data_IF_348685196678
#
_entry.id   IF_348685196678
#
_cell.length_a   1.000
_cell.length_b   1.000
_cell.length_c   1.000
_cell.angle_alpha   90.00
_cell.angle_beta   90.00
_cell.angle_gamma   90.00
#
_symmetry.space_group_name_H-M   'P 1'
#
loop_
_entity.id
_entity.type
_entity.pdbx_description
1 polymer ?
#
# COMPACT_ATOMS: atom_id res chain seq x y z
N UNK A 1 45.52 15.68 -45.78
CA UNK A 1 45.14 14.19 -45.22
C UNK A 1 44.85 14.17 -43.52
N UNK A 2 44.44 14.67 -42.88
CA UNK A 2 44.35 14.74 -41.49
C UNK A 2 42.89 13.17 -41.27
N UNK A 3 43.27 12.43 -40.46
CA UNK A 3 42.33 11.37 -40.17
C UNK A 3 42.28 11.75 -38.64
N UNK A 4 40.73 12.08 -38.19
CA UNK A 4 39.70 12.08 -37.22
C UNK A 4 39.45 10.90 -36.82
N UNK A 5 40.23 10.04 -35.73
CA UNK A 5 39.64 9.65 -34.53
C UNK A 5 38.44 9.50 -33.99
N UNK A 6 37.57 8.73 -34.40
CA UNK A 6 36.33 9.27 -33.97
C UNK A 6 36.19 7.80 -32.29
N UNK A 7 36.43 8.46 -30.86
CA UNK A 7 36.42 8.18 -29.85
C UNK A 7 34.93 7.81 -29.32
N UNK A 8 34.64 6.38 -29.64
CA UNK A 8 33.17 6.26 -29.14
C UNK A 8 32.94 5.95 -27.39
N UNK A 9 32.52 6.58 -26.70
CA UNK A 9 32.47 6.76 -25.24
C UNK A 9 30.95 5.69 -25.40
N UNK A 10 31.70 4.40 -24.60
CA UNK A 10 30.39 3.37 -24.12
C UNK A 10 29.79 3.82 -22.55
N UNK A 11 28.80 4.97 -22.59
CA UNK A 11 27.97 5.05 -21.52
C UNK A 11 27.47 3.96 -20.79
N UNK A 12 28.09 3.18 -19.90
CA UNK A 12 28.05 2.04 -19.07
C UNK A 12 26.65 2.74 -18.48
N UNK A 13 25.59 2.18 -18.29
CA UNK A 13 24.36 2.28 -18.04
C UNK A 13 24.61 1.68 -16.49
N UNK A 14 24.82 2.12 -15.68
CA UNK A 14 24.83 1.39 -14.42
C UNK A 14 23.45 1.39 -13.81
N UNK A 15 22.72 0.72 -13.90
CA UNK A 15 20.87 0.53 -12.97
C UNK A 15 21.37 0.54 -11.74
N UNK A 16 20.54 1.63 -11.19
CA UNK A 16 20.65 1.56 -9.54
C UNK A 16 19.77 0.92 -9.24
N UNK A 17 20.72 -0.04 -8.48
CA UNK A 17 20.19 -0.91 -7.24
C UNK A 17 18.96 -0.01 -5.96
N UNK A 18 18.00 -0.02 -5.95
CA UNK A 18 17.06 0.56 -5.38
C UNK A 18 17.10 -0.46 -4.42
N UNK A 19 17.82 -0.30 -3.18
CA UNK A 19 17.99 -1.19 -2.10
C UNK A 19 16.47 -0.62 -1.17
N UNK A 20 15.74 -1.86 -0.57
CA UNK A 20 14.75 -1.51 0.48
C UNK A 20 15.22 -1.35 1.80
N UNK A 21 15.25 -0.85 2.68
CA UNK A 21 15.80 -0.37 3.78
C UNK A 21 14.66 -1.02 5.29
N UNK A 22 14.88 -1.79 5.31
CA UNK A 22 14.13 -3.13 6.41
C UNK A 22 14.62 -2.73 7.60
N UNK A 23 14.22 -2.05 8.66
CA UNK A 23 14.18 -2.03 9.87
C UNK A 23 13.45 -3.12 10.83
N UNK A 24 13.61 -4.03 11.70
CA UNK A 24 13.31 -4.81 12.45
C UNK A 24 13.25 -4.36 13.89
N UNK A 25 12.61 -3.49 14.62
CA UNK A 25 12.94 -2.84 15.41
C UNK A 25 13.05 -3.82 16.96
N UNK A 26 12.26 -4.58 16.63
CA UNK A 26 11.99 -5.77 17.90
C UNK A 26 12.01 -7.06 17.50
N UNK A 27 12.48 -8.21 18.36
CA UNK A 27 12.03 -9.36 18.09
C UNK A 27 11.14 -9.75 17.86
N UNK A 28 10.36 -10.38 17.00
CA UNK A 28 8.55 -10.95 16.91
C UNK A 28 8.80 -12.13 17.46
N UNK A 29 8.38 -12.41 18.76
CA UNK A 29 8.85 -13.87 19.85
C UNK A 29 7.55 -14.35 19.15
N UNK A 30 6.33 -14.24 18.91
CA UNK A 30 5.75 -14.91 18.16
C UNK A 30 5.37 -15.41 16.74
N UNK A 31 6.29 -15.14 15.88
CA UNK A 31 6.32 -15.28 14.61
C UNK A 31 6.45 -16.09 13.57
N UNK A 32 5.93 -17.30 13.10
CA UNK A 32 6.36 -18.55 12.80
C UNK A 32 7.12 -19.11 11.66
N UNK A 33 8.33 -20.04 12.37
CA UNK A 33 9.32 -20.46 11.65
C UNK A 33 8.82 -21.19 10.19
N UNK A 34 9.69 -20.07 9.04
CA UNK A 34 9.72 -20.74 8.10
C UNK A 34 10.62 -20.70 7.57
N UNK A 35 11.47 -21.93 6.78
CA UNK A 35 12.59 -21.79 5.90
C UNK A 35 12.04 -21.82 4.20
N UNK A 36 12.62 -21.04 3.38
CA UNK A 36 12.16 -21.02 2.03
C UNK A 36 13.13 -21.84 1.47
N UNK A 37 13.12 -23.04 0.81
CA UNK A 37 14.18 -23.72 0.10
C UNK A 37 14.12 -23.28 -1.04
N UNK A 38 15.28 -23.27 -2.17
CA UNK A 38 15.70 -22.72 -3.16
C UNK A 38 14.41 -23.54 -4.06
N UNK A 39 13.92 -22.56 -5.21
CA UNK A 39 13.20 -22.69 -6.14
C UNK A 39 13.54 -23.77 -7.41
N UNK A 40 15.16 -23.23 -7.49
CA UNK A 40 16.11 -23.53 -8.40
C UNK A 40 17.24 -22.78 -8.90
N UNK A 41 18.19 -22.73 -8.73
CA UNK A 41 19.75 -21.57 -9.02
C UNK A 41 19.71 -21.17 -10.38
N UNK A 42 18.79 -21.47 -10.94
CA UNK A 42 18.42 -20.58 -12.77
C UNK A 42 18.12 -19.18 -11.99
N UNK A 43 18.51 -18.60 -13.16
CA UNK A 43 17.37 -16.37 -12.98
C UNK A 43 16.19 -16.83 -12.24
N UNK A 44 15.28 -17.73 -12.60
CA UNK A 44 13.94 -17.75 -12.27
C UNK A 44 13.78 -18.08 -10.87
N UNK A 45 14.30 -19.43 -10.74
CA UNK A 45 14.02 -20.18 -9.45
C UNK A 45 14.84 -19.35 -8.45
N UNK A 46 16.11 -18.38 -8.51
CA UNK A 46 16.83 -17.31 -7.20
C UNK A 46 15.47 -16.24 -6.94
N UNK A 47 15.18 -15.96 -8.38
CA UNK A 47 14.35 -14.71 -8.65
C UNK A 47 12.91 -14.67 -7.41
N UNK A 48 12.02 -16.23 -7.24
CA UNK A 48 11.41 -16.24 -6.80
C UNK A 48 11.16 -16.82 -5.77
N UNK A 49 12.79 -17.38 -5.15
CA UNK A 49 13.27 -17.60 -3.75
C UNK A 49 12.71 -16.49 -3.08
N UNK A 50 14.09 -15.68 -3.77
CA UNK A 50 14.37 -14.30 -3.01
C UNK A 50 12.94 -13.30 -2.83
N UNK A 51 11.86 -13.06 -3.45
CA UNK A 51 10.73 -12.71 -3.48
C UNK A 51 10.13 -12.91 -2.35
N UNK A 52 10.22 -14.75 -2.38
CA UNK A 52 8.94 -15.25 -1.49
C UNK A 52 9.80 -15.12 -0.15
N UNK A 53 10.79 -15.08 0.24
CA UNK A 53 11.97 -14.58 1.00
C UNK A 53 11.73 -13.19 1.62
N UNK A 54 11.63 -12.48 0.58
CA UNK A 54 10.88 -10.73 1.05
C UNK A 54 9.54 -10.61 1.47
N UNK A 55 9.07 -10.97 0.95
CA UNK A 55 7.25 -10.71 1.04
C UNK A 55 6.61 -11.25 2.73
N UNK A 56 7.10 -12.80 2.83
CA UNK A 56 7.10 -13.16 4.12
C UNK A 56 7.81 -12.52 5.62
N UNK A 57 8.72 -11.97 4.96
CA UNK A 57 9.80 -11.30 6.07
C UNK A 57 9.04 -10.65 6.69
N UNK A 58 8.53 -9.59 5.08
CA UNK A 58 7.69 -8.10 5.28
C UNK A 58 6.74 -7.88 6.32
N UNK A 59 6.03 -9.20 6.56
CA UNK A 59 4.67 -9.17 6.88
C UNK A 59 4.92 -9.26 8.38
N UNK A 60 5.91 -9.63 9.04
CA UNK A 60 6.00 -9.49 10.11
C UNK A 60 5.63 -10.63 11.08
N UNK A 61 5.34 -11.36 10.13
CA UNK A 61 4.06 -12.79 11.06
C UNK A 61 5.10 -13.95 10.96
N UNK A 62 6.50 -13.79 10.34
CA UNK A 62 7.53 -15.11 9.66
C UNK A 62 8.86 -14.65 10.42
N UNK A 63 9.29 -15.70 11.11
CA UNK A 63 10.78 -16.09 11.69
C UNK A 63 11.40 -16.97 10.29
N UNK A 64 11.97 -16.14 9.36
CA UNK A 64 13.11 -16.79 8.14
C UNK A 64 13.97 -17.79 8.52
N UNK A 65 14.22 -18.53 8.62
CA UNK A 65 14.88 -19.77 9.01
C UNK A 65 16.11 -19.38 7.70
N UNK A 66 17.29 -19.49 7.86
CA UNK A 66 18.21 -19.51 7.40
C UNK A 66 18.30 -21.20 6.04
N UNK A 67 17.97 -20.79 5.09
CA UNK A 67 18.24 -22.52 4.20
C UNK A 67 20.05 -22.60 3.84
N UNK A 68 20.76 -23.63 4.49
CA UNK A 68 21.94 -24.15 4.13
C UNK A 68 22.04 -24.13 2.32
N UNK A 69 23.21 -23.38 1.50
CA UNK A 69 23.75 -23.50 0.28
C UNK A 69 23.85 -24.85 0.36
N UNK A 70 23.31 -25.14 -1.34
CA UNK A 70 23.60 -26.49 -1.55
C UNK A 70 22.38 -27.90 -1.31
N UNK A 71 21.76 -27.33 -0.28
CA UNK A 71 19.97 -28.05 -0.16
C UNK A 71 19.57 -28.58 -1.29
N UNK A 72 19.60 -29.89 -1.53
CA UNK A 72 18.40 -30.08 -2.63
C UNK A 72 17.33 -29.98 -2.68
N UNK A 73 16.70 -29.93 -3.76
CA UNK A 73 15.41 -29.13 -4.22
C UNK A 73 14.47 -30.36 -3.80
N UNK A 74 12.82 -29.84 -3.59
CA UNK A 74 12.13 -30.58 -2.58
C UNK A 74 12.36 -31.24 -1.74
N UNK A 75 11.59 -32.37 -1.15
CA UNK A 75 11.49 -32.80 0.01
C UNK A 75 12.46 -33.40 0.98
N UNK A 76 13.85 -33.58 0.34
CA UNK A 76 14.64 -34.29 0.71
C UNK A 76 15.59 -33.13 2.25
N UNK A 77 15.42 -32.25 2.06
CA UNK A 77 15.91 -30.84 2.66
C UNK A 77 15.12 -31.01 4.29
N UNK A 78 14.09 -31.01 3.97
CA UNK A 78 12.84 -30.70 5.49
C UNK A 78 13.30 -31.17 6.43
N UNK A 79 14.25 -32.07 7.12
CA UNK A 79 14.71 -32.69 7.92
C UNK A 79 16.09 -31.97 8.44
N UNK A 80 16.60 -31.36 7.74
CA UNK A 80 17.60 -30.65 7.93
C UNK A 80 17.06 -29.11 8.34
N UNK A 81 16.30 -28.47 7.61
CA UNK A 81 15.54 -27.09 8.23
C UNK A 81 14.58 -27.63 9.03
N UNK A 82 14.20 -28.62 9.62
CA UNK A 82 13.77 -28.86 10.66
C UNK A 82 14.43 -28.58 11.63
N UNK A 83 15.68 -29.21 11.74
CA UNK A 83 17.10 -29.26 12.84
C UNK A 83 17.23 -27.65 13.03
N UNK A 84 17.46 -27.25 12.12
CA UNK A 84 17.26 -25.40 11.95
C UNK A 84 16.19 -24.67 12.76
N UNK A 85 15.33 -25.80 13.35
CA UNK A 85 14.11 -24.96 13.65
C UNK A 85 13.08 -24.35 13.07
N UNK A 86 13.27 -24.75 11.59
CA UNK A 86 11.91 -24.83 11.03
C UNK A 86 10.29 -25.42 11.10
N UNK A 87 9.56 -24.89 11.69
CA UNK A 87 8.22 -25.50 11.55
C UNK A 87 7.21 -25.56 10.23
N UNK A 88 7.79 -24.86 9.45
CA UNK A 88 6.97 -24.68 8.08
C UNK A 88 8.15 -25.24 6.68
N UNK A 89 8.48 -25.42 6.24
CA UNK A 89 9.45 -25.58 4.64
C UNK A 89 8.20 -25.16 3.76
N UNK A 90 8.53 -24.11 2.61
CA UNK A 90 8.33 -24.23 1.44
C UNK A 90 9.49 -24.45 0.93
N UNK A 91 9.20 -25.12 -0.10
CA UNK A 91 10.19 -25.75 -1.27
C UNK A 91 9.52 -25.66 -2.95
N UNK A 92 10.12 -25.51 -3.91
CA UNK A 92 9.85 -25.83 -5.61
C UNK A 92 10.23 -25.94 -6.30
N UNK A 93 10.00 -26.30 -7.47
CA UNK A 93 10.52 -26.12 -8.60
C UNK A 93 10.32 -25.93 -9.49
N UNK A 94 11.20 -24.79 -10.71
CA UNK A 94 11.18 -24.31 -11.70
C UNK A 94 11.84 -25.08 -12.70
N UNK A 95 10.92 -24.73 -13.62
CA UNK A 95 11.01 -25.95 -15.30
C UNK A 95 11.18 -25.31 -16.71
N UNK A 96 11.95 -25.10 -17.32
CA UNK A 96 11.46 -24.72 -18.72
C UNK A 96 10.81 -25.25 -19.47
N UNK A 97 9.66 -24.90 -20.05
CA UNK A 97 8.69 -25.24 -20.89
C UNK A 97 8.70 -25.40 -22.23
N UNK A 98 9.80 -24.02 -22.89
CA UNK A 98 9.88 -23.82 -24.16
C UNK A 98 10.19 -22.39 -23.88
N UNK A 99 10.49 -21.43 -25.02
CA UNK A 99 11.11 -20.05 -25.07
C UNK A 99 10.18 -19.05 -24.18
N UNK A 100 10.57 -18.38 -23.12
CA UNK A 100 10.29 -17.63 -22.69
C UNK A 100 8.91 -17.99 -21.62
N UNK A 101 8.79 -19.57 -21.75
CA UNK A 101 7.79 -20.09 -20.60
C UNK A 101 8.50 -21.18 -19.64
N UNK A 102 7.86 -20.86 -18.17
CA UNK A 102 8.27 -21.87 -16.85
C UNK A 102 6.58 -22.89 -16.01
N UNK A 103 7.22 -23.90 -16.10
CA UNK A 103 6.33 -24.54 -15.05
C UNK A 103 6.80 -24.34 -13.52
N UNK A 104 6.49 -24.24 -12.84
CA UNK A 104 6.53 -23.97 -11.29
C UNK A 104 5.70 -24.27 -10.68
N UNK A 105 6.58 -25.46 -9.33
CA UNK A 105 5.70 -26.35 -9.04
C UNK A 105 6.14 -26.01 -7.57
N UNK A 106 5.32 -26.05 -6.45
CA UNK A 106 5.95 -25.73 -4.94
C UNK A 106 5.08 -26.82 -4.25
N UNK A 107 5.75 -27.29 -2.82
CA UNK A 107 4.88 -27.76 -1.97
C UNK A 107 5.11 -27.11 -0.81
N UNK A 108 4.45 -26.71 0.03
CA UNK A 108 4.64 -25.81 1.56
C UNK A 108 4.33 -27.26 2.55
N UNK A 109 5.00 -27.78 3.63
CA UNK A 109 5.26 -28.63 4.11
C UNK A 109 5.43 -28.65 5.83
N UNK A 110 4.37 -28.70 6.86
CA UNK A 110 4.35 -28.98 8.05
C UNK A 110 6.21 -29.64 8.00
N UNK A 111 7.12 -28.97 8.90
CA UNK A 111 8.28 -29.78 9.11
C UNK A 111 7.99 -30.41 10.36
N UNK A 112 7.10 -30.71 11.35
CA UNK A 112 6.76 -31.02 12.36
C UNK A 112 6.19 -32.50 12.30
N UNK A 113 4.96 -32.12 12.00
CA UNK A 113 4.29 -33.42 11.91
C UNK A 113 4.74 -34.00 10.43
N UNK A 114 5.43 -33.81 9.55
CA UNK A 114 6.12 -34.26 8.07
C UNK A 114 4.80 -34.49 6.86
N UNK A 115 4.12 -33.66 7.25
CA UNK A 115 2.81 -33.08 5.93
C UNK A 115 2.70 -32.44 5.35
N UNK A 116 2.03 -32.76 4.02
CA UNK A 116 1.65 -31.83 3.36
C UNK A 116 0.93 -30.73 3.43
N UNK A 117 0.82 -28.92 3.58
CA UNK A 117 -0.14 -28.54 3.85
C UNK A 117 -0.41 -28.08 2.25
N UNK A 118 0.16 -27.30 1.75
CA UNK A 118 -0.05 -27.09 0.13
C UNK A 118 0.67 -27.79 -1.19
N UNK A 119 0.09 -27.91 -2.07
CA UNK A 119 0.85 -28.49 -3.19
C UNK A 119 0.00 -27.17 -4.33
N UNK A 120 0.94 -26.71 -5.02
CA UNK A 120 0.57 -26.34 -6.66
C UNK A 120 1.60 -26.05 -7.70
N UNK A 121 0.75 -25.96 -8.82
CA UNK A 121 1.77 -25.63 -10.00
C UNK A 121 1.25 -24.78 -10.76
N UNK A 122 2.33 -23.92 -11.59
CA UNK A 122 1.41 -22.69 -12.44
C UNK A 122 2.49 -22.72 -13.80
N UNK A 123 1.85 -22.54 -14.74
CA UNK A 123 2.49 -22.12 -16.15
C UNK A 123 2.46 -20.60 -16.17
N UNK A 124 4.06 -20.38 -16.20
CA UNK A 124 3.90 -18.94 -16.67
C UNK A 124 4.70 -18.38 -17.35
N UNK A 125 4.87 -16.65 -18.01
CA UNK A 125 5.58 -16.15 -18.85
C UNK A 125 6.90 -15.96 -17.80
N UNK A 126 8.08 -15.95 -18.70
CA UNK A 126 9.42 -15.04 -18.12
C UNK A 126 8.76 -13.60 -17.30
N UNK A 127 8.10 -13.03 -17.87
CA UNK A 127 7.67 -11.57 -17.64
C UNK A 127 6.83 -11.75 -16.24
N UNK A 128 6.46 -12.78 -15.64
CA UNK A 128 4.88 -13.22 -14.67
C UNK A 128 5.64 -14.02 -13.21
N UNK A 129 7.39 -14.61 -13.74
CA UNK A 129 7.89 -14.60 -12.26
C UNK A 129 7.40 -13.51 -11.26
N UNK A 130 7.95 -12.61 -11.23
CA UNK A 130 7.72 -11.73 -9.85
C UNK A 130 6.04 -11.75 -9.42
N UNK A 131 5.25 -11.63 -10.35
CA UNK A 131 3.94 -11.66 -9.77
C UNK A 131 3.29 -13.07 -9.72
N UNK A 132 3.75 -14.28 -9.92
CA UNK A 132 3.53 -15.66 -9.63
C UNK A 132 4.80 -15.89 -7.76
N UNK A 133 5.77 -15.22 -7.79
CA UNK A 133 5.97 -15.03 -6.26
C UNK A 133 5.20 -14.43 -5.26
N UNK A 134 5.14 -12.99 -5.54
CA UNK A 134 3.84 -12.69 -4.88
C UNK A 134 2.23 -13.71 -4.33
N UNK A 135 1.67 -14.26 -5.11
CA UNK A 135 0.78 -15.30 -5.61
C UNK A 135 1.17 -16.45 -4.70
N UNK A 136 2.42 -17.04 -4.40
CA UNK A 136 2.59 -17.92 -3.75
C UNK A 136 3.09 -17.49 -2.30
N UNK A 137 3.51 -16.49 -2.16
CA UNK A 137 3.58 -15.72 -0.86
C UNK A 137 2.36 -15.76 -0.33
N UNK A 138 1.37 -15.20 -1.07
CA UNK A 138 0.17 -14.45 -0.76
C UNK A 138 -0.33 -16.41 0.10
N UNK A 139 -0.32 -17.07 -0.80
CA UNK A 139 -1.20 -18.52 -0.47
C UNK A 139 -0.37 -19.05 0.47
N UNK A 140 1.06 -19.00 0.98
CA UNK A 140 1.41 -19.14 2.15
C UNK A 140 1.21 -18.76 3.40
N UNK A 141 0.97 -17.38 3.21
CA UNK A 141 0.93 -16.82 4.13
C UNK A 141 -0.45 -17.42 5.16
N UNK A 142 -1.56 -17.46 3.71
CA UNK A 142 -3.07 -17.57 4.06
C UNK A 142 -3.10 -18.90 4.21
N UNK A 143 -2.00 -19.98 4.04
CA UNK A 143 -2.53 -21.37 4.42
C UNK A 143 -1.86 -21.68 6.01
N UNK A 144 -1.19 -20.73 6.22
CA UNK A 144 -0.23 -20.75 7.72
C UNK A 144 -0.89 -19.51 8.52
N UNK A 145 -1.53 -18.83 8.42
CA UNK A 145 -2.19 -17.77 9.07
C UNK A 145 -3.60 -17.58 9.23
N UNK A 146 -4.10 -18.39 8.36
CA UNK A 146 -5.59 -17.96 8.39
C UNK A 146 -6.36 -16.76 7.06
N UNK A 147 -5.19 -15.85 7.14
CA UNK A 147 -5.56 -14.26 6.75
C UNK A 147 -5.45 -14.44 5.46
N UNK A 148 -6.08 -13.68 4.30
CA UNK A 148 -4.84 -13.00 2.87
C UNK A 148 -4.05 -12.51 2.64
N UNK A 149 -3.36 -12.72 2.21
CA UNK A 149 -1.60 -12.00 2.12
C UNK A 149 -1.82 -10.69 1.02
N UNK A 150 -1.39 -9.88 1.19
CA UNK A 150 -1.17 -8.32 0.75
C UNK A 150 -0.01 -8.63 -0.44
N UNK A 151 0.71 -9.28 -0.51
CA UNK A 151 1.75 -8.96 -1.76
C UNK A 151 1.22 -9.44 -3.32
N UNK A 152 0.39 -9.55 -3.17
CA UNK A 152 -0.03 -9.22 -4.93
C UNK A 152 -1.11 -7.92 -4.94
N UNK A 153 -1.14 -7.21 -4.27
CA UNK A 153 -1.57 -6.31 -4.21
C UNK A 153 -1.01 -5.02 -4.38
N UNK A 154 -1.48 -3.81 -5.06
CA UNK A 154 -0.54 -2.37 -5.73
C UNK A 154 -0.53 -1.39 -4.52
N UNK A 155 0.54 -0.21 -4.81
CA UNK A 155 -0.03 1.10 -4.19
C UNK A 155 -0.01 2.52 -5.19
N UNK A 156 -1.05 3.17 -4.76
CA UNK A 156 -0.91 4.46 -5.73
C UNK A 156 -0.01 5.51 -4.95
N UNK A 157 0.36 6.68 -5.62
CA UNK A 157 1.11 7.46 -4.79
C UNK A 157 1.70 8.81 -5.73
N UNK A 158 1.26 10.13 -5.24
CA UNK A 158 1.58 10.91 -6.15
C UNK A 158 3.48 11.48 -5.97
N UNK A 159 4.20 11.18 -7.62
CA UNK A 159 5.58 11.75 -7.61
C UNK A 159 5.56 13.36 -8.16
N UNK A 160 6.38 13.84 -7.06
CA UNK A 160 6.30 14.99 -7.30
C UNK A 160 7.91 15.40 -8.06
N UNK A 161 8.74 15.82 -8.61
CA UNK A 161 9.83 16.17 -9.41
C UNK A 161 9.74 17.63 -9.62
N UNK A 162 11.01 18.34 -8.84
CA UNK A 162 11.20 19.79 -8.94
C UNK A 162 12.53 19.78 -9.70
N UNK A 163 13.50 19.08 -10.08
CA UNK A 163 14.54 19.07 -10.26
C UNK A 163 14.79 19.81 -11.74
N UNK A 164 13.64 19.58 -12.72
CA UNK A 164 13.98 20.38 -14.47
C UNK A 164 13.19 21.79 -14.40
N UNK A 165 13.37 22.49 -13.86
CA UNK A 165 12.54 23.68 -14.08
C UNK A 165 10.95 23.65 -13.71
N UNK A 166 9.90 23.27 -14.08
CA UNK A 166 8.72 24.06 -13.71
C UNK A 166 8.23 21.92 -12.68
N UNK A 167 7.93 21.91 -11.70
CA UNK A 167 7.62 21.23 -10.94
C UNK A 167 6.29 19.93 -11.94
N UNK A 168 6.70 18.57 -12.18
CA UNK A 168 6.22 17.75 -12.24
C UNK A 168 5.47 17.19 -11.42
N UNK A 169 4.04 16.58 -11.73
CA UNK A 169 3.19 15.69 -11.13
C UNK A 169 3.15 14.14 -11.54
N UNK A 170 3.60 13.36 -11.22
CA UNK A 170 2.61 11.74 -11.63
C UNK A 170 1.93 11.03 -10.66
N UNK A 171 0.91 10.58 -10.87
CA UNK A 171 0.08 9.65 -10.28
C UNK A 171 0.94 8.45 -10.82
N UNK A 172 1.16 7.54 -9.91
CA UNK A 172 1.92 6.09 -9.61
C UNK A 172 1.31 5.17 -9.59
N UNK A 173 1.35 3.99 -10.14
CA UNK A 173 0.94 3.19 -8.98
C UNK A 173 2.25 1.73 -9.30
N UNK A 174 1.90 0.74 -8.50
CA UNK A 174 3.52 0.15 -8.11
C UNK A 174 2.79 -1.20 -8.06
N UNK A 175 3.69 -2.56 -7.57
CA UNK A 175 3.53 -3.69 -6.63
C UNK A 175 3.40 -2.93 -4.85
N UNK A 176 2.94 -3.74 -4.61
CA UNK A 176 2.42 -3.27 -2.79
C UNK A 176 4.21 -3.11 -2.39
N UNK A 177 5.03 -4.10 -2.40
CA UNK A 177 6.77 -3.25 -2.28
C UNK A 177 7.18 -1.81 -2.98
N UNK A 178 6.65 -1.30 -3.83
CA UNK A 178 7.11 -0.21 -4.73
C UNK A 178 7.97 -0.85 -6.13
N UNK A 179 7.85 -1.82 -6.50
CA UNK A 179 8.55 -1.89 -7.98
C UNK A 179 7.29 -2.24 -9.06
N UNK A 180 8.04 -2.10 -10.25
CA UNK A 180 6.97 -2.07 -11.45
C UNK A 180 6.01 -0.66 -11.46
N UNK A 181 6.91 0.66 -11.08
CA UNK A 181 6.00 1.93 -10.92
C UNK A 181 5.78 2.21 -12.54
N UNK A 182 4.19 2.56 -12.61
CA UNK A 182 3.06 3.00 -14.19
C UNK A 182 2.61 4.50 -13.58
N UNK A 183 3.28 5.17 -14.58
CA UNK A 183 2.19 6.26 -14.14
C UNK A 183 1.19 7.01 -14.64
N UNK A 184 0.04 6.57 -14.28
CA UNK A 184 -1.04 6.64 -14.68
C UNK A 184 -1.37 8.16 -15.16
N UNK A 185 -0.64 9.02 -15.15
CA UNK A 185 -1.07 10.37 -15.08
C UNK A 185 0.11 11.24 -15.15
N UNK A 186 0.09 12.43 -15.74
CA UNK A 186 1.40 13.49 -15.93
C UNK A 186 0.86 14.85 -16.20
N UNK A 187 1.27 15.70 -14.81
CA UNK A 187 0.73 17.04 -14.76
C UNK A 187 1.43 17.87 -14.59
N UNK A 188 1.46 19.09 -15.10
CA UNK A 188 2.40 20.39 -14.92
C UNK A 188 2.02 20.78 -13.63
N UNK A 189 0.76 20.70 -13.45
CA UNK A 189 0.02 21.20 -12.12
C UNK A 189 -0.30 19.86 -11.39
N UNK A 190 -0.52 19.98 -9.85
CA UNK A 190 -0.76 19.22 -8.29
C UNK A 190 -1.65 18.26 -9.00
N UNK A 191 -1.23 17.00 -8.26
CA UNK A 191 -2.34 15.86 -8.21
C UNK A 191 -2.45 15.10 -6.72
N UNK A 192 -3.85 15.39 -6.11
CA UNK A 192 -4.09 15.03 -4.60
C UNK A 192 -4.84 13.90 -4.49
N UNK A 193 -4.81 13.18 -3.42
CA UNK A 193 -5.66 12.19 -2.69
C UNK A 193 -6.01 11.35 -3.36
N UNK A 194 -4.96 9.99 -4.37
CA UNK A 194 -5.80 8.96 -4.63
C UNK A 194 -6.17 8.80 -3.90
N UNK A 195 -7.36 7.63 -4.55
CA UNK A 195 -8.32 6.73 -3.71
C UNK A 195 -8.97 6.09 -4.87
N UNK A 196 -8.20 4.49 -4.37
CA UNK A 196 -8.72 3.54 -4.71
C UNK A 196 -10.20 2.93 -5.14
N UNK A 197 -11.10 2.53 -6.06
CA UNK A 197 -12.45 1.98 -6.41
C UNK A 197 -12.07 0.38 -5.15
N UNK A 198 -13.07 0.18 -4.81
CA UNK A 198 -13.25 -0.97 -4.04
C UNK A 198 -12.71 -2.70 -5.16
N UNK A 199 -13.27 -2.45 -6.10
CA UNK A 199 -12.25 -3.58 -6.90
C UNK A 199 -11.06 -3.22 -7.14
N UNK A 200 -10.20 -2.52 -6.98
CA UNK A 200 -8.91 -1.98 -7.74
C UNK A 200 -8.92 -1.72 -9.17
N UNK A 201 -10.14 -0.88 -9.95
CA UNK A 201 -9.73 -1.21 -10.98
C UNK A 201 -9.69 0.34 -11.38
N UNK A 202 -10.10 1.21 -10.54
CA UNK A 202 -10.27 3.01 -10.64
C UNK A 202 -9.36 3.37 -9.65
N UNK A 203 -9.15 4.55 -10.03
CA UNK A 203 -8.70 5.70 -9.27
C UNK A 203 -8.86 6.94 -9.07
N UNK A 204 -9.87 7.20 -7.92
CA UNK A 204 -10.17 8.69 -7.82
C UNK A 204 -9.67 9.75 -7.59
N UNK A 205 -9.01 10.86 -8.20
CA UNK A 205 -8.03 12.08 -7.82
C UNK A 205 -8.30 13.44 -8.00
N UNK A 206 -7.73 14.31 -7.01
CA UNK A 206 -8.19 15.56 -7.68
C UNK A 206 -6.88 16.26 -8.01
N UNK A 207 -7.23 16.55 -9.72
CA UNK A 207 -6.07 17.36 -10.37
C UNK A 207 -6.34 19.18 -10.37
N UNK A 208 -5.55 19.49 -10.88
CA UNK A 208 -5.65 21.05 -10.87
C UNK A 208 -5.10 21.46 -12.18
N UNK A 209 -5.40 20.86 -13.11
CA UNK A 209 -4.64 21.28 -14.72
C UNK A 209 -5.38 22.36 -15.21
N UNK A 210 -6.26 22.67 -15.07
CA UNK A 210 -6.95 23.45 -15.13
C UNK A 210 -7.18 24.90 -14.51
N UNK A 211 -6.02 24.88 -13.62
CA UNK A 211 -5.61 26.02 -12.15
C UNK A 211 -6.77 25.91 -11.15
N UNK A 212 -7.99 24.87 -11.17
CA UNK A 212 -9.08 25.25 -10.20
C UNK A 212 -8.95 23.35 -9.86
N UNK A 213 -9.17 22.99 -8.62
CA UNK A 213 -9.46 21.52 -7.89
C UNK A 213 -10.78 20.91 -8.82
N UNK A 214 -10.63 19.76 -9.65
CA UNK A 214 -11.68 19.03 -10.13
C UNK A 214 -11.10 17.75 -9.66
N UNK A 215 -12.23 16.92 -9.59
CA UNK A 215 -12.31 15.22 -8.97
C UNK A 215 -12.43 14.89 -10.52
N UNK A 216 -11.49 13.59 -10.22
CA UNK A 216 -11.63 12.63 -11.42
C UNK A 216 -11.48 11.40 -11.11
N UNK A 217 -12.09 10.64 -11.90
CA UNK A 217 -11.28 8.86 -12.10
C UNK A 217 -10.83 8.51 -13.09
N UNK A 218 -9.59 7.90 -13.03
CA UNK A 218 -8.74 7.29 -14.12
C UNK A 218 -9.04 5.32 -14.01
N UNK A 219 -9.25 4.94 -15.24
CA UNK A 219 -9.06 3.52 -15.11
C UNK A 219 -7.49 2.96 -14.94
N UNK A 220 -7.46 2.37 -14.08
CA UNK A 220 -5.95 1.60 -14.27
C UNK A 220 -5.34 1.20 -15.07
N UNK A 221 -6.40 0.25 -16.01
CA UNK A 221 -6.37 -0.29 -17.21
C UNK A 221 -5.78 0.20 -18.19
N UNK A 222 -7.00 1.15 -18.57
CA UNK A 222 -7.17 2.26 -20.26
C UNK A 222 -6.18 3.69 -20.03
N UNK A 223 -5.63 3.83 -18.95
CA UNK A 223 -5.87 5.44 -18.31
C UNK A 223 -7.31 6.18 -18.77
N UNK A 224 -7.90 5.54 -18.75
CA UNK A 224 -9.28 6.43 -19.68
C UNK A 224 -9.93 7.10 -17.94
N UNK A 225 -10.11 9.09 -18.70
CA UNK A 225 -10.41 9.62 -17.34
C UNK A 225 -11.64 10.08 -17.43
N UNK A 226 -12.70 9.99 -16.48
CA UNK A 226 -13.80 10.56 -16.42
C UNK A 226 -13.68 11.79 -15.54
N UNK A 227 -14.70 13.19 -15.68
CA UNK A 227 -15.10 14.53 -14.90
C UNK A 227 -16.29 13.91 -13.93
N UNK A 228 -15.67 13.69 -12.51
CA UNK A 228 -16.94 13.72 -11.76
C UNK A 228 -16.99 14.81 -10.77
N UNK A 229 -16.94 15.89 -10.31
CA UNK A 229 -17.28 17.07 -9.80
C UNK A 229 -15.96 18.71 -10.41
N UNK A 230 -16.56 19.52 -10.44
CA UNK A 230 -16.32 20.64 -10.75
C UNK A 230 -16.91 22.05 -10.77
N UNK A 231 -17.05 21.95 -9.08
CA UNK A 231 -17.45 23.48 -8.54
C UNK A 231 -16.67 24.52 -8.33
N UNK A 232 -17.47 25.70 -8.40
CA UNK A 232 -16.46 26.56 -7.53
C UNK A 232 -15.40 26.37 -6.28
N UNK A 233 -14.21 27.03 -6.35
CA UNK A 233 -13.74 26.64 -4.76
C UNK A 233 -13.10 24.92 -4.87
N UNK A 234 -12.87 24.68 -3.45
CA UNK A 234 -12.72 23.37 -3.20
C UNK A 234 -13.65 22.21 -3.55
N UNK A 235 -13.02 21.60 -4.52
CA UNK A 235 -13.47 19.98 -4.95
C UNK A 235 -11.74 18.93 -4.33
N UNK A 236 -12.21 17.94 -3.12
CA UNK A 236 -11.18 17.30 -2.59
C UNK A 236 -11.36 16.06 -2.11
N UNK A 237 -10.72 15.32 -1.53
CA UNK A 237 -10.47 14.06 -1.09
C UNK A 237 -11.73 13.44 -1.00
N UNK A 238 -11.34 12.86 -2.23
CA UNK A 238 -12.56 11.40 -2.74
C UNK A 238 -12.19 10.13 -2.14
N UNK A 239 -13.37 9.34 -1.82
CA UNK A 239 -12.90 8.53 -0.75
C UNK A 239 -14.47 7.49 -1.55
N UNK A 240 -13.96 6.37 -1.96
CA UNK A 240 -15.18 5.67 -2.98
C UNK A 240 -16.10 4.89 -1.43
N UNK A 241 -17.01 4.51 -1.58
CA UNK A 241 -18.34 3.75 -0.71
C UNK A 241 -17.84 2.26 -1.48
N UNK A 242 -18.01 1.58 -0.01
CA UNK A 242 -17.67 0.19 0.00
C UNK A 242 -18.49 -0.87 -1.38
N UNK A 243 -19.39 -0.52 -1.93
CA UNK A 243 -20.05 -1.12 -2.86
C UNK A 243 -19.91 -0.76 -4.13
N UNK A 244 -18.94 0.37 -4.23
CA UNK A 244 -18.09 1.26 -5.74
C UNK A 244 -18.87 2.04 -6.20
N UNK A 245 -20.58 2.49 -5.77
CA UNK A 245 -21.48 2.70 -6.46
C UNK A 245 -21.79 4.68 -6.34
N UNK A 246 -20.75 4.99 -5.48
CA UNK A 246 -20.74 6.36 -5.15
C UNK A 246 -19.29 7.05 -4.32
N UNK A 247 -19.43 8.15 -4.62
CA UNK A 247 -17.74 8.73 -4.26
C UNK A 247 -18.05 9.83 -2.80
N UNK A 248 -17.82 9.91 -1.50
CA UNK A 248 -17.42 10.93 -0.50
C UNK A 248 -16.63 11.94 -1.24
N UNK A 249 -17.03 12.84 -1.28
CA UNK A 249 -16.30 14.03 -1.64
C UNK A 249 -16.40 15.40 -0.48
N UNK A 250 -15.34 16.03 -1.27
CA UNK A 250 -15.44 17.87 0.30
C UNK A 250 -15.64 18.33 -0.97
N UNK A 251 -16.77 19.36 -1.02
CA UNK A 251 -16.49 20.77 -1.82
C UNK A 251 -17.15 21.60 -0.87
N UNK A 252 -16.38 23.10 -1.19
CA UNK A 252 -16.47 24.30 -0.83
C UNK A 252 -17.92 25.08 -0.99
N UNK A 253 -18.62 24.66 -2.11
CA UNK A 253 -19.99 25.16 -3.28
C UNK A 253 -20.91 26.53 -1.63
N UNK A 254 -20.62 26.08 -1.03
CA UNK A 254 -21.94 26.49 -0.10
C UNK A 254 -21.04 27.44 1.16
N UNK A 255 -19.62 27.87 1.17
CA UNK A 255 -18.76 28.56 1.68
C UNK A 255 -18.11 27.21 2.58
N UNK A 256 -18.05 27.33 3.82
CA UNK A 256 -16.99 26.19 4.32
C UNK A 256 -17.22 25.37 3.81
N UNK A 257 -15.88 24.35 3.81
CA UNK A 257 -15.66 22.67 2.91
C UNK A 257 -16.80 21.63 3.97
N UNK A 258 -17.11 20.78 2.93
CA UNK A 258 -18.58 20.16 3.43
C UNK A 258 -18.53 18.60 3.17
N UNK A 259 -18.59 17.60 3.42
CA UNK A 259 -18.86 15.81 2.94
C UNK A 259 -20.01 16.22 2.13
N UNK A 260 -19.90 15.79 0.92
CA UNK A 260 -21.18 15.13 -0.04
C UNK A 260 -20.99 13.70 -0.61
N UNK A 261 -21.98 12.92 -1.04
CA UNK A 261 -21.90 11.79 -1.91
C UNK A 261 -22.28 12.21 -3.04
N UNK A 262 -21.53 11.48 -4.13
CA UNK A 262 -21.83 11.92 -5.46
C UNK A 262 -22.31 10.26 -5.99
N UNK A 263 -23.22 10.17 -6.35
CA UNK A 263 -23.92 8.94 -7.14
C UNK A 263 -23.30 8.74 -8.90
N UNK A 264 -22.55 7.70 -9.03
CA UNK A 264 -21.45 7.39 -9.76
C UNK A 264 -22.31 7.28 -11.52
N UNK A 265 -23.73 6.96 -10.94
CA UNK A 265 -24.24 6.30 -12.50
C UNK A 265 -24.89 7.45 -12.75
N UNK A 266 -25.75 8.49 -11.96
CA UNK A 266 -26.76 9.47 -12.27
C UNK A 266 -26.21 10.64 -12.16
N UNK A 267 -24.73 11.21 -11.48
CA UNK A 267 -24.04 12.42 -11.19
C UNK A 267 -24.61 12.92 -10.03
N UNK A 268 -25.73 12.18 -9.32
CA UNK A 268 -26.87 12.96 -8.44
C UNK A 268 -25.58 13.34 -6.83
N UNK A 269 -25.93 14.48 -6.47
CA UNK A 269 -24.67 15.19 -5.53
C UNK A 269 -25.89 15.28 -3.86
N UNK A 270 -25.52 14.64 -2.93
CA UNK A 270 -26.25 14.61 -1.71
C UNK A 270 -25.11 14.93 -0.17
N UNK A 271 -25.56 16.26 0.35
CA UNK A 271 -24.88 16.59 1.13
C UNK A 271 -25.26 16.20 2.44
N UNK A 272 -23.90 15.67 2.81
CA UNK A 272 -23.79 14.81 4.20
C UNK A 272 -23.68 15.84 5.73
N UNK A 273 -22.71 16.15 5.50
CA UNK A 273 -22.21 17.65 6.74
C UNK A 273 -22.96 18.80 6.41
N UNK A 274 -22.90 19.71 7.47
CA UNK A 274 -23.78 21.10 7.87
C UNK A 274 -23.08 21.66 8.84
N UNK A 275 -23.37 22.98 9.03
CA UNK A 275 -22.65 24.09 10.28
C UNK A 275 -21.41 24.58 9.36
N UNK A 276 -20.81 25.68 10.12
CA UNK A 276 -20.13 26.21 9.73
C UNK A 276 -18.48 25.60 9.97
N UNK A 277 -17.59 24.62 10.88
CA UNK A 277 -16.32 23.91 11.15
C UNK A 277 -16.35 23.37 9.28
N UNK A 278 -15.24 23.54 9.16
CA UNK A 278 -14.83 22.86 8.19
C UNK A 278 -14.48 20.63 8.49
N UNK A 279 -15.39 20.41 7.09
CA UNK A 279 -15.09 18.76 7.31
C UNK A 279 -14.39 18.22 5.78
N UNK A 280 -13.77 17.77 6.35
CA UNK A 280 -12.88 17.01 5.46
C UNK A 280 -12.04 15.29 5.67
N UNK A 281 -11.90 15.23 4.71
CA UNK A 281 -11.21 13.61 4.31
C UNK A 281 -12.00 12.84 4.62
N UNK A 282 -12.92 12.18 4.38
CA UNK A 282 -14.19 11.90 4.41
C UNK A 282 -13.92 9.89 4.22
N UNK A 283 -13.76 8.57 4.88
CA UNK A 283 -13.74 7.68 4.46
C UNK A 283 -14.76 6.88 5.25
N UNK A 284 -15.10 5.92 4.46
CA UNK A 284 -16.10 5.18 4.48
C UNK A 284 -15.71 3.68 5.32
N UNK A 285 -16.91 3.51 6.71
CA UNK A 285 -16.53 2.16 7.21
C UNK A 285 -16.45 1.50 6.13
N UNK A 286 -15.75 0.07 6.34
CA UNK A 286 -16.01 -1.13 5.57
C UNK A 286 -17.21 -1.90 5.26
N UNK A 287 -18.56 -1.51 6.25
CA UNK A 287 -19.65 -2.13 6.54
C UNK A 287 -20.43 -1.37 6.09
N UNK A 288 -20.27 0.12 5.16
CA UNK A 288 -20.99 0.94 4.55
C UNK A 288 -21.96 1.72 5.44
N UNK A 289 -22.09 2.12 6.89
CA UNK A 289 -22.73 2.06 7.44
C UNK A 289 -23.02 3.52 8.02
N UNK A 290 -21.25 3.84 7.91
CA UNK A 290 -20.73 5.27 8.38
C UNK A 290 -19.66 5.77 8.08
N UNK A 291 -19.07 6.82 8.07
CA UNK A 291 -17.85 7.61 7.49
C UNK A 291 -17.19 8.14 8.78
N UNK A 292 -16.00 8.00 8.68
CA UNK A 292 -14.80 8.49 9.31
C UNK A 292 -14.62 10.08 8.59
N UNK A 293 -14.44 11.04 9.31
CA UNK A 293 -14.05 12.10 8.59
C UNK A 293 -13.38 13.31 9.47
N UNK A 294 -12.38 14.15 9.31
CA UNK A 294 -11.56 15.08 10.07
C UNK A 294 -12.71 16.76 10.13
N UNK A 295 -12.81 16.85 11.06
CA UNK A 295 -13.47 18.26 11.80
C UNK A 295 -13.12 19.13 12.56
N UNK A 296 -12.67 20.65 12.38
CA UNK A 296 -12.08 21.43 13.56
C UNK A 296 -13.64 22.15 14.45
N UNK A 297 -14.55 21.22 14.35
CA UNK A 297 -15.48 21.92 15.10
C UNK A 297 -15.33 21.75 16.60
N UNK A 298 -14.71 20.81 17.10
CA UNK A 298 -13.83 21.01 18.49
C UNK A 298 -12.65 22.22 18.78
N UNK A 299 -12.48 22.89 17.99
CA UNK A 299 -11.01 23.47 18.30
C UNK A 299 -10.01 22.93 17.20
N UNK A 300 -9.54 22.08 17.47
CA UNK A 300 -8.46 21.52 17.27
C UNK A 300 -8.49 20.33 15.91
N UNK A 301 -8.04 20.00 14.38
CA UNK A 301 -9.18 19.15 13.54
C UNK A 301 -8.70 17.64 14.54
N UNK A 302 -9.73 17.00 15.01
CA UNK A 302 -10.50 15.66 14.98
C UNK A 302 -10.97 15.11 14.38
N UNK A 303 -10.98 13.42 14.65
CA UNK A 303 -12.10 12.45 13.78
C UNK A 303 -13.48 12.18 14.52
N UNK A 304 -14.53 12.53 13.48
CA UNK A 304 -15.48 12.29 13.85
C UNK A 304 -15.91 11.27 13.15
N UNK A 305 -17.71 10.79 13.45
CA UNK A 305 -18.08 9.49 13.02
C UNK A 305 -19.74 10.30 12.36
N UNK A 306 -20.29 9.76 11.35
CA UNK A 306 -21.14 10.39 10.46
C UNK A 306 -22.00 8.98 10.28
N UNK A 307 -23.02 8.94 11.01
CA UNK A 307 -24.23 7.64 10.69
C UNK A 307 -24.70 7.99 9.14
N UNK A 308 -24.54 7.04 8.52
CA UNK A 308 -25.49 7.03 7.28
C UNK A 308 -27.13 7.13 7.25
N UNK A 309 -27.83 6.28 8.13
CA UNK A 309 -28.77 6.12 8.52
C UNK A 309 -29.36 7.07 9.04
N UNK A 310 -28.73 8.12 9.70
CA UNK A 310 -29.69 8.83 10.43
C UNK A 310 -28.81 10.43 10.69
N UNK A 311 -27.89 10.40 10.04
CA UNK A 311 -26.92 11.82 9.56
C UNK A 311 -26.64 12.02 11.21
N UNK A 312 -26.58 11.14 12.47
CA UNK A 312 -25.92 11.70 13.54
C UNK A 312 -24.44 12.22 13.33
N UNK A 313 -23.92 12.43 13.73
CA UNK A 313 -22.41 12.88 14.16
C UNK A 313 -22.02 12.47 15.71
N UNK A 314 -20.74 11.99 15.93
CA UNK A 314 -20.08 11.70 17.39
C UNK A 314 -18.51 11.49 17.42
N UNK A 315 -18.00 12.61 18.05
CA UNK A 315 -16.72 12.85 18.09
C UNK A 315 -15.63 11.47 18.49
N UNK A 316 -14.73 10.99 17.68
CA UNK A 316 -14.43 9.46 18.07
C UNK A 316 -12.87 9.13 18.63
N UNK A 317 -11.97 10.64 18.47
CA UNK A 317 -11.07 11.06 18.97
C UNK A 317 -10.29 12.18 19.96
N UNK A 318 -10.35 11.12 21.22
CA UNK A 318 -10.07 12.12 22.38
C UNK A 318 -8.45 12.37 22.98
N UNK A 319 -7.58 11.32 22.71
CA UNK A 319 -6.58 11.52 22.95
C UNK A 319 -5.42 12.23 21.64
N UNK A 320 -4.53 13.34 21.99
CA UNK A 320 -3.91 14.15 21.12
C UNK A 320 -4.01 15.45 20.88
N UNK A 321 -3.48 16.12 20.51
CA UNK A 321 -3.66 17.31 20.22
C UNK A 321 -4.52 17.39 18.55
N UNK A 322 -3.97 17.07 18.13
CA UNK A 322 -4.47 16.69 16.30
C UNK A 322 -4.62 14.88 15.91
N UNK A 323 -5.57 14.84 15.32
CA UNK A 323 -6.14 13.84 14.46
C UNK A 323 -6.58 14.03 13.34
N UNK A 324 -6.44 13.23 11.81
CA UNK A 324 -6.95 13.53 11.22
C UNK A 324 -6.42 12.68 10.18
N UNK A 325 -7.10 12.26 8.76
CA UNK A 325 -7.22 11.00 7.62
C UNK A 325 -7.24 10.18 8.36
N UNK A 326 -8.17 9.53 9.26
CA UNK A 326 -8.54 8.62 9.68
C UNK A 326 -9.03 7.28 9.03
N UNK A 327 -9.03 5.74 9.01
CA UNK A 327 -9.48 5.03 8.37
C UNK A 327 -9.44 3.89 9.40
N UNK A 328 -10.86 3.33 9.16
CA UNK A 328 -11.01 1.75 9.81
C UNK A 328 -10.00 0.73 8.95
N UNK A 329 -9.73 -0.45 10.19
CA UNK A 329 -9.08 -1.40 9.66
C UNK A 329 -9.95 -2.47 8.90
N UNK A 330 -9.85 -2.93 8.16
CA UNK A 330 -11.10 -4.27 7.42
C UNK A 330 -12.03 -4.33 8.54
N UNK A 331 -11.67 -5.09 9.72
CA UNK A 331 -12.46 -5.30 10.79
C UNK A 331 -13.02 -4.78 11.67
N UNK A 332 -13.12 -3.17 11.26
CA UNK A 332 -13.53 -2.22 12.12
C UNK A 332 -13.03 -2.12 13.79
N UNK A 333 -11.75 -3.29 13.88
CA UNK A 333 -11.45 -2.93 15.60
C UNK A 333 -10.42 -1.85 15.77
N UNK A 334 -9.88 -1.42 14.86
CA UNK A 334 -9.13 -0.22 14.90
C UNK A 334 -9.39 0.79 14.11
N UNK A 335 -8.57 2.45 14.33
CA UNK A 335 -8.65 3.41 13.87
C UNK A 335 -7.12 3.66 13.02
N UNK A 336 -6.31 4.07 12.05
CA UNK A 336 -5.13 4.24 11.90
C UNK A 336 -5.56 5.79 11.10
N UNK A 337 -4.87 6.59 11.47
CA UNK A 337 -4.67 7.87 11.37
C UNK A 337 -3.61 8.80 11.47
N UNK A 338 -3.48 9.60 11.13
CA UNK A 338 -2.20 11.13 11.27
C UNK A 338 -2.55 11.64 12.66
N UNK A 339 -1.81 11.15 13.40
CA UNK A 339 -1.53 11.80 15.13
C UNK A 339 -0.57 12.50 15.39
N UNK A 340 -0.77 13.50 16.04
CA UNK A 340 0.01 14.24 17.10
C UNK A 340 -0.29 14.71 18.26
N UNK A 341 0.29 14.33 19.14
CA UNK A 341 0.31 14.55 20.40
C UNK A 341 1.00 16.13 21.06
N UNK A 342 0.92 16.72 22.16
CA UNK A 342 1.02 18.09 22.26
C UNK A 342 2.67 17.80 22.56
N UNK A 343 3.13 19.17 21.43
CA UNK A 343 4.44 19.57 21.07
C UNK A 343 5.49 18.18 20.51
N UNK A 344 4.44 17.37 19.43
CA UNK A 344 5.42 16.29 19.01
C UNK A 344 5.06 16.69 17.26
N UNK A 345 5.53 15.71 16.80
CA UNK A 345 5.22 15.94 15.37
C UNK A 345 4.15 15.56 15.06
N UNK A 346 3.94 15.18 13.97
CA UNK A 346 3.10 14.48 13.16
C UNK A 346 3.81 13.00 12.97
N UNK A 347 2.81 11.85 13.49
CA UNK A 347 3.37 10.86 13.46
C UNK A 347 1.53 9.78 12.94
N UNK A 348 1.75 8.59 13.16
CA UNK A 348 0.95 7.57 12.47
C UNK A 348 0.17 7.02 13.47
N UNK A 349 -0.89 7.02 13.96
CA UNK A 349 -1.70 6.50 15.40
C UNK A 349 -2.41 5.69 14.72
N UNK A 350 -2.60 4.51 15.96
CA UNK A 350 -3.56 3.50 15.67
C UNK A 350 -4.54 3.61 16.82
N UNK A 351 -5.68 3.88 17.11
CA UNK A 351 -6.85 3.92 18.03
C UNK A 351 -7.53 2.31 18.19
N UNK A 352 -7.52 2.26 19.30
CA UNK A 352 -8.33 0.57 20.22
C UNK A 352 -9.79 0.70 19.83
N UNK A 353 -10.53 0.09 20.48
CA UNK A 353 -11.93 -0.28 20.93
C UNK A 353 -12.21 0.80 22.02
N UNK A 354 -11.69 0.67 22.80
CA UNK A 354 -11.20 1.88 23.82
C UNK A 354 -11.21 3.21 24.01
N UNK A 355 -10.59 3.89 22.72
CA UNK A 355 -10.29 4.90 22.36
C UNK A 355 -9.09 5.34 22.36
N UNK A 356 -8.02 4.39 22.95
CA UNK A 356 -6.24 4.76 23.53
C UNK A 356 -5.95 4.31 22.12
N UNK A 357 -5.29 5.53 21.66
CA UNK A 357 -4.26 5.97 20.96
C UNK A 357 -2.97 4.89 20.97
N UNK A 358 -1.88 4.44 20.52
CA UNK A 358 -0.99 4.14 20.26
C UNK A 358 -0.05 4.44 19.28
N UNK A 359 1.11 5.53 19.37
CA UNK A 359 1.67 5.48 18.41
C UNK A 359 2.49 4.64 17.68
N UNK A 360 2.70 4.37 16.44
CA UNK A 360 3.29 3.33 15.81
C UNK A 360 4.56 3.51 14.67
N UNK A 361 4.59 5.20 14.13
CA UNK A 361 5.65 5.80 13.73
C UNK A 361 6.35 6.45 14.85
N UNK A 362 7.48 7.56 14.72
CA UNK A 362 8.30 7.97 15.16
C UNK A 362 9.10 8.90 14.47
N UNK A 363 8.83 9.18 13.09
CA UNK A 363 9.53 9.51 12.24
C UNK A 363 8.84 11.32 11.86
N UNK A 364 10.04 12.05 11.66
CA UNK A 364 10.35 13.53 11.60
C UNK A 364 8.59 14.07 11.10
N UNK A 365 7.98 13.73 9.77
CA UNK A 365 7.10 14.15 9.20
C UNK A 365 6.15 13.19 8.41
N UNK A 366 5.38 12.91 9.10
CA UNK A 366 4.75 11.21 8.68
C UNK A 366 3.06 12.00 7.99
N UNK A 367 2.95 11.56 6.93
CA UNK A 367 1.90 12.34 6.66
C UNK A 367 1.13 10.41 5.39
N UNK A 368 -0.46 11.19 5.24
CA UNK A 368 -1.49 10.33 4.40
C UNK A 368 -0.98 8.29 5.22
N UNK A 369 -1.48 7.90 6.14
CA UNK A 369 -1.77 6.84 6.05
C UNK A 369 -2.81 6.21 5.11
N UNK A 370 -2.53 5.11 5.03
CA UNK A 370 -3.31 4.35 3.81
C UNK A 370 -3.22 2.46 4.61
N UNK A 371 -4.18 2.21 4.93
CA UNK A 371 -4.70 0.45 6.09
C UNK A 371 -4.25 -0.54 4.65
N UNK A 372 -3.83 -1.45 4.71
CA UNK A 372 -3.73 -2.98 3.38
C UNK A 372 -4.91 -3.41 3.61
N UNK A 373 -5.57 -4.14 2.75
CA UNK A 373 -6.86 -4.66 2.72
C UNK A 373 -6.79 -5.87 3.48
N UNK A 374 -5.74 -6.35 4.19
CA UNK A 374 -5.66 -7.32 5.50
C UNK A 374 -5.63 -7.03 6.80
N UNK A 375 -5.62 -5.40 6.82
CA UNK A 375 -5.46 -4.77 8.05
C UNK A 375 -4.09 -4.68 8.55
N UNK A 376 -3.17 -5.39 8.42
CA UNK A 376 -2.05 -5.64 8.96
C UNK A 376 -0.57 -4.49 8.78
N UNK A 377 -1.06 -3.96 7.39
CA UNK A 377 0.56 -2.95 7.10
C UNK A 377 -0.11 -2.09 7.06
N UNK A 378 0.79 -0.36 7.09
CA UNK A 378 0.16 0.82 7.03
C UNK A 378 1.31 1.36 6.03
N UNK A 379 0.80 1.79 4.90
CA UNK A 379 1.95 2.44 4.31
C UNK A 379 1.52 4.03 4.37
N UNK A 380 2.40 4.84 4.08
CA UNK A 380 2.47 6.04 4.88
C UNK A 380 3.85 7.07 4.15
N UNK A 381 3.69 8.03 3.57
CA UNK A 381 4.64 8.87 3.58
C UNK A 381 5.03 9.48 4.05
N UNK A 382 6.85 9.81 4.36
CA UNK A 382 7.64 10.08 5.29
C UNK A 382 8.94 11.05 4.46
N UNK A 383 9.84 11.90 5.70
CA UNK A 383 10.83 12.14 4.99
C UNK A 383 12.39 11.73 5.36
N UNK A 384 12.73 11.22 4.71
CA UNK A 384 14.17 10.51 4.90
C UNK A 384 15.54 11.64 4.38
N UNK A 385 16.40 11.66 4.48
CA UNK A 385 17.56 12.81 4.22
C UNK A 385 16.96 13.80 3.26
N UNK A 386 16.05 14.68 3.75
CA UNK A 386 15.35 15.83 3.11
C UNK A 386 14.50 14.76 1.76
N UNK A 387 14.52 13.94 1.50
CA UNK A 387 13.80 13.21 0.36
C UNK A 387 12.22 13.02 0.81
N UNK A 388 10.88 13.10 0.34
CA UNK A 388 9.37 12.53 0.51
C UNK A 388 10.01 11.16 0.29
N UNK A 389 9.70 10.23 0.82
CA UNK A 389 9.53 8.80 0.76
C UNK A 389 8.63 7.66 1.31
N UNK A 390 7.88 6.76 0.39
CA UNK A 390 7.47 5.59 1.03
C UNK A 390 7.91 4.94 2.46
N UNK A 391 7.05 4.57 3.05
CA UNK A 391 7.36 3.94 4.37
C UNK A 391 6.03 2.78 4.59
N UNK A 392 6.34 2.01 5.01
CA UNK A 392 5.18 0.44 5.55
C UNK A 392 5.92 0.58 7.15
N UNK A 393 4.51 0.57 7.70
CA UNK A 393 4.59 -0.47 9.36
C UNK A 393 3.80 -0.97 9.78
N UNK A 394 4.09 -1.89 10.29
CA UNK A 394 2.47 -2.89 11.22
C UNK A 394 2.19 -2.30 11.96
N UNK A 395 0.96 -2.49 12.01
CA UNK A 395 -0.33 -2.15 12.73
C UNK A 395 0.16 -2.09 14.28
N UNK A 396 1.47 -2.72 14.76
CA UNK A 396 1.82 -3.01 15.80
C UNK A 396 2.73 -2.27 16.50
N UNK A 397 3.49 -1.39 14.92
CA UNK A 397 4.61 -0.82 14.83
C UNK A 397 5.33 -1.49 15.25
N UNK A 398 5.66 -2.88 15.23
CA UNK A 398 7.21 -3.61 15.15
C UNK A 398 8.03 -4.07 13.86
N UNK A 399 7.36 -4.08 12.51
CA UNK A 399 7.98 -3.81 11.58
C UNK A 399 8.11 -2.32 10.91
N UNK A 400 9.09 -1.77 10.37
CA UNK A 400 9.21 -0.49 9.35
C UNK A 400 10.00 -1.29 8.46
N UNK A 401 9.88 -0.33 7.11
CA UNK A 401 10.54 -0.47 6.26
C UNK A 401 10.54 0.81 5.22
N UNK A 402 11.31 1.03 4.87
CA UNK A 402 10.96 2.31 3.18
C UNK A 402 11.11 1.74 2.00
N UNK A 403 10.56 2.16 1.34
CA UNK A 403 10.14 1.76 -0.25
C UNK A 403 11.08 2.00 -1.32
N UNK A 404 11.26 1.68 -2.19
CA UNK A 404 12.63 1.93 -3.05
C UNK A 404 12.25 3.65 -3.80
N UNK A 405 12.78 4.49 -2.96
CA UNK A 405 12.80 5.97 -3.83
C UNK A 405 13.25 5.92 -5.31
N UNK A 406 12.25 6.23 -6.10
CA UNK A 406 12.31 6.69 -7.23
C UNK A 406 13.36 8.08 -7.20
N UNK A 407 13.54 8.89 -8.10
CA UNK A 407 14.09 10.26 -8.48
C UNK A 407 12.37 11.25 -8.07
N UNK A 408 12.87 12.08 -7.23
CA UNK A 408 11.58 13.48 -6.48
C UNK A 408 11.25 13.23 -5.27
N UNK A 409 10.16 13.55 -5.10
CA UNK A 409 9.64 13.46 -3.44
C UNK A 409 8.10 12.72 -3.57
N UNK A 410 8.14 11.76 -2.87
CA UNK A 410 6.68 11.15 -2.93
C UNK A 410 5.93 11.28 -1.79
N UNK A 411 4.62 11.62 -2.11
CA UNK A 411 3.33 11.96 -1.64
C UNK A 411 1.92 10.79 -1.66
N UNK A 412 1.22 11.34 -0.69
CA UNK A 412 -0.22 10.98 -0.60
C UNK A 412 -0.51 9.51 -1.13
N UNK A 413 0.48 8.40 -0.55
CA UNK A 413 0.01 7.30 -1.18
C UNK A 413 -1.10 6.49 -0.51
N UNK A 414 -1.43 5.65 -1.29
CA UNK A 414 -3.40 5.01 -1.44
C UNK A 414 -2.66 3.09 -1.36
N UNK A 415 -3.46 2.27 -0.14
CA UNK A 415 -3.19 0.51 -0.52
C UNK A 415 -3.83 0.51 -1.61
N UNK A 416 -4.09 -0.17 -2.07
CA UNK A 416 -4.62 -0.69 -3.05
C UNK A 416 -6.12 -1.86 -2.05
N UNK A 417 -7.29 -1.98 -2.97
CA UNK A 417 -8.05 -3.32 -2.27
C UNK A 417 -7.46 -4.84 -2.73
N UNK A 418 -7.61 -5.85 -2.31
CA UNK A 418 -7.39 -7.12 -2.87
C UNK A 418 -8.14 -6.86 -4.05
N UNK A 419 -6.70 -7.51 -5.16
CA UNK A 419 -6.63 -7.50 -6.62
C UNK A 419 -7.23 -8.95 -7.20
N UNK A 420 -8.58 -8.83 -7.71
CA UNK A 420 -8.88 -10.24 -8.27
C UNK A 420 -8.48 -10.47 -9.47
#
# INVERSE_FOLDING_TARGET
>A
MLKRLLILFFAACSGGVFALDLELTQGINSALPIAINSFGYDSAGSELTTLINHDLQLSGQFKIIPTPPGLPEGTQGVSILRGAGADSVLTGRVSKLGFNRYDVSFDLIDAVANGRLLTKSFQVGSNDIRALAHHISDLVYEKLTGERGVFSTRIAYVLVQRNSGRPRYSLEVADADGFNPQSLLVSPEPIMSPSWSPDGRQIAYVSFEKKKAQIFIVSVETGKRRLVTDFTGINGAPAWSPDGNQLAVVLSKSGSAKIYTVDLSSGHLKQLTFGDAIDTEPRFAPDGRSLLFTSGRGGSPQVYRLSLADGSVSRVTYDGSYNARASYTPDQRHIVMLHKEQDSRFNIGVQDENGRVTQVTFATLDESPSISPNGRLILYATRHNDKGVLGIVSLDGRIHMRLPAREGDVQEPAWSPFLG
#
